data_IF_177981747515
#
_entry.id   IF_177981747515
#
_cell.length_a   1.000
_cell.length_b   1.000
_cell.length_c   1.000
_cell.angle_alpha   90.00
_cell.angle_beta   90.00
_cell.angle_gamma   90.00
#
_symmetry.space_group_name_H-M   'P 1'
#
loop_
_entity.id
_entity.type
_entity.pdbx_description
1 polymer ?
#
# COMPACT_ATOMS: atom_id res chain seq x y z
N UNK A 1 3.79 -17.48 8.04
CA UNK A 1 2.29 -17.37 8.61
C UNK A 1 2.99 -16.49 9.14
N UNK A 2 4.23 -15.74 9.92
CA UNK A 2 4.62 -14.44 10.93
C UNK A 2 3.72 -13.40 9.54
N UNK A 3 5.01 -13.67 8.78
CA UNK A 3 5.45 -12.42 7.62
C UNK A 3 3.86 -11.75 6.99
N UNK A 4 2.85 -12.83 6.35
CA UNK A 4 1.49 -12.94 6.48
C UNK A 4 0.67 -12.15 7.72
N UNK A 5 0.80 -12.30 8.49
CA UNK A 5 0.14 -11.61 9.81
C UNK A 5 0.75 -10.01 9.81
N UNK A 6 2.00 -10.24 9.72
CA UNK A 6 2.65 -9.01 9.67
C UNK A 6 2.21 -8.05 8.18
N UNK A 7 2.24 -8.51 6.95
CA UNK A 7 1.24 -7.62 6.21
C UNK A 7 0.29 -7.31 6.11
N UNK A 8 -0.73 -8.30 6.77
CA UNK A 8 -2.07 -8.18 6.97
C UNK A 8 -2.54 -6.93 7.97
N UNK A 9 -1.21 -6.84 9.24
CA UNK A 9 -1.28 -6.27 10.11
C UNK A 9 -1.04 -4.68 9.06
N UNK A 10 -0.06 -4.33 8.88
CA UNK A 10 0.67 -2.98 8.22
C UNK A 10 0.01 -2.75 7.07
N UNK A 11 -0.97 -3.23 5.81
CA UNK A 11 -1.36 -3.20 4.81
C UNK A 11 -3.14 -2.31 5.32
N UNK A 12 -3.15 -2.87 6.51
CA UNK A 12 -4.65 -3.09 6.88
C UNK A 12 -4.87 -1.41 7.56
N UNK A 13 -3.37 -1.53 8.54
CA UNK A 13 -3.84 0.02 9.42
C UNK A 13 -3.57 0.82 8.27
N UNK A 14 -2.40 0.83 7.11
CA UNK A 14 -2.62 1.96 5.99
C UNK A 14 -3.35 2.19 5.19
N UNK A 15 -4.54 1.24 5.40
CA UNK A 15 -5.77 1.60 4.42
C UNK A 15 -6.34 2.33 5.64
N UNK A 16 -6.59 1.92 6.65
CA UNK A 16 -7.59 2.26 7.88
C UNK A 16 -7.16 4.22 8.27
N UNK A 17 -5.79 4.08 8.35
CA UNK A 17 -5.36 5.74 8.20
C UNK A 17 -5.75 6.36 6.59
N UNK A 18 -5.83 5.90 5.80
CA UNK A 18 -5.61 6.66 4.46
C UNK A 18 -7.26 7.08 4.56
N UNK A 19 -8.06 6.10 5.03
CA UNK A 19 -9.88 6.44 4.90
C UNK A 19 -10.44 7.32 6.14
N UNK A 20 -9.53 7.28 7.18
CA UNK A 20 -9.94 8.06 8.72
C UNK A 20 -8.94 8.82 9.21
N UNK A 21 -8.35 9.11 8.78
CA UNK A 21 -7.48 10.65 9.30
C UNK A 21 -7.65 11.11 8.00
N UNK A 22 -7.65 11.88 7.94
CA UNK A 22 -7.97 13.03 6.66
C UNK A 22 -6.63 14.16 6.47
N UNK A 23 -5.77 14.62 7.78
CA UNK A 23 -4.70 14.66 8.08
C UNK A 23 -3.46 14.23 7.18
N UNK A 24 -3.42 12.75 7.75
CA UNK A 24 -2.21 11.84 7.11
C UNK A 24 -2.44 11.84 5.86
N UNK A 25 -4.36 11.02 5.43
CA UNK A 25 -4.06 11.28 3.71
C UNK A 25 -3.98 12.57 2.79
N UNK A 26 -4.31 13.78 3.37
CA UNK A 26 -2.95 14.72 2.80
C UNK A 26 -1.36 14.90 2.43
N UNK A 27 -0.96 14.16 3.92
CA UNK A 27 0.30 14.04 3.90
C UNK A 27 1.07 13.04 2.81
N UNK A 28 0.16 12.09 2.67
CA UNK A 28 0.73 10.69 1.80
C UNK A 28 0.14 11.18 0.53
N UNK A 29 -0.91 11.99 0.11
CA UNK A 29 -1.21 12.96 -1.49
C UNK A 29 0.04 13.76 -1.45
N UNK A 30 0.60 14.52 -0.40
CA UNK A 30 1.73 14.99 -1.01
C UNK A 30 3.06 14.47 -1.32
N UNK A 31 3.29 13.59 -0.31
CA UNK A 31 4.40 12.89 -0.59
C UNK A 31 4.43 11.88 -2.07
N UNK A 32 3.12 11.45 -2.27
CA UNK A 32 3.35 10.48 -3.42
C UNK A 32 2.67 10.89 -4.57
N UNK A 33 2.22 12.37 -4.63
CA UNK A 33 2.01 13.33 -5.78
C UNK A 33 1.09 12.23 -6.90
N UNK A 34 1.37 12.42 -7.96
CA UNK A 34 0.63 11.12 -9.24
C UNK A 34 0.58 9.74 -8.99
N UNK A 35 1.61 9.49 -8.34
CA UNK A 35 1.41 8.08 -7.80
C UNK A 35 0.60 7.56 -6.42
N UNK A 36 -0.32 8.57 -6.08
CA UNK A 36 -1.13 8.40 -4.61
C UNK A 36 -2.08 7.39 -5.17
N UNK A 37 -2.68 7.31 -6.41
CA UNK A 37 -3.47 6.81 -6.75
C UNK A 37 -3.20 5.35 -7.09
N UNK A 38 -2.17 5.17 -7.55
CA UNK A 38 -1.90 3.70 -7.94
C UNK A 38 -1.17 2.81 -6.67
N UNK A 39 -0.35 3.77 -5.71
CA UNK A 39 -0.43 3.26 -4.31
C UNK A 39 -1.63 2.63 -3.76
N UNK A 40 -2.62 3.70 -3.43
CA UNK A 40 -4.01 3.60 -2.80
C UNK A 40 -4.89 2.15 -3.37
N UNK A 41 -4.63 1.91 -4.62
CA UNK A 41 -5.35 1.10 -5.32
C UNK A 41 -4.77 -0.30 -4.84
N UNK A 42 -3.35 -0.23 -4.85
CA UNK A 42 -2.74 -1.93 -4.58
C UNK A 42 -2.65 -1.84 -3.41
N UNK A 43 -2.78 -1.27 -2.63
CA UNK A 43 -3.43 -1.62 -0.95
C UNK A 43 -4.63 -1.74 -0.54
N UNK A 44 -5.77 -0.93 -1.62
CA UNK A 44 -6.57 -2.02 -1.22
C UNK A 44 -6.77 -3.28 -1.15
N UNK A 45 -6.25 -3.77 -3.00
CA UNK A 45 -6.48 -5.17 -3.29
C UNK A 45 -5.79 -5.55 -2.45
N UNK A 46 -4.24 -5.70 -1.80
CA UNK A 46 -3.55 -6.46 -0.99
C UNK A 46 -4.35 -6.50 0.26
N UNK A 47 -4.91 -5.76 1.01
CA UNK A 47 -5.70 -5.36 2.26
C UNK A 47 -6.81 -6.14 2.03
N UNK A 48 -7.54 -6.18 0.55
CA UNK A 48 -8.73 -7.04 0.55
C UNK A 48 -8.73 -8.34 0.53
N UNK A 49 -7.21 -9.04 -0.43
CA UNK A 49 -6.91 -10.34 -0.19
C UNK A 49 -6.38 -11.19 0.85
N UNK A 50 -5.94 -10.46 1.61
CA UNK A 50 -4.90 -11.06 2.91
C UNK A 50 -5.99 -10.54 3.79
N UNK A 51 -7.23 -9.82 4.40
CA UNK A 51 -8.38 -9.85 4.74
C UNK A 51 -9.71 -11.56 4.49
N UNK A 52 -8.97 -12.28 3.54
CA UNK A 52 -10.02 -12.93 2.54
C UNK A 52 -9.48 -14.52 3.36
N UNK A 53 -7.88 -13.75 3.22
CA UNK A 53 -7.25 -15.67 3.02
C UNK A 53 -6.67 -15.74 4.61
N UNK A 54 -7.06 -17.01 5.04
CA UNK A 54 -6.61 -17.96 6.24
C UNK A 54 -5.73 -19.05 5.50
N UNK A 55 -5.67 -19.49 5.05
CA UNK A 55 -5.01 -20.41 4.40
C UNK A 55 -2.96 -19.78 3.57
N UNK A 56 -2.47 -20.74 3.86
CA UNK A 56 -0.93 -20.52 3.31
C UNK A 56 -0.74 -20.22 2.06
N UNK A 57 -1.53 -20.67 1.18
CA UNK A 57 -1.53 -20.45 -0.10
C UNK A 57 -2.00 -19.04 -0.98
N UNK A 58 -2.76 -18.11 -0.04
CA UNK A 58 -2.93 -16.97 -0.75
C UNK A 58 -4.05 -16.17 -1.55
N UNK A 59 -4.88 -17.71 -2.00
CA UNK A 59 -5.60 -17.73 -2.84
C UNK A 59 -6.42 -16.03 -3.16
N UNK A 60 -6.51 -15.51 -4.23
CA UNK A 60 -7.13 -14.62 -4.91
C UNK A 60 -8.90 -14.86 -4.79
N UNK A 61 -9.94 -14.55 -4.30
CA UNK A 61 -11.11 -14.59 -4.76
C UNK A 61 -11.83 -13.91 -5.06
N UNK A 62 -12.86 -13.55 -5.89
CA UNK A 62 -13.53 -12.72 -6.92
C UNK A 62 -14.07 -11.28 -6.13
N UNK A 63 -14.50 -11.54 -5.00
CA UNK A 63 -14.84 -10.54 -3.74
C UNK A 63 -13.75 -8.89 -3.56
N UNK A 64 -12.27 -9.93 -3.34
CA UNK A 64 -11.31 -9.10 -3.12
C UNK A 64 -10.93 -7.95 -4.33
N UNK A 65 -11.12 -8.26 -5.99
CA UNK A 65 -10.65 -7.44 -6.65
C UNK A 65 -12.29 -7.27 -8.06
N UNK A 66 -13.00 -7.88 -7.88
CA UNK A 66 -14.25 -7.18 -8.77
C UNK A 66 -14.92 -6.24 -8.81
N UNK A 67 -14.89 -5.45 -7.00
CA UNK A 67 -16.04 -4.32 -6.86
C UNK A 67 -14.33 -3.34 -7.57
N UNK A 68 -13.29 -3.30 -7.57
CA UNK A 68 -12.03 -2.36 -7.83
C UNK A 68 -11.76 -2.44 -9.24
N UNK A 69 -11.85 -3.91 -9.58
CA UNK A 69 -11.84 -3.77 -11.18
C UNK A 69 -13.15 -2.91 -11.88
N UNK A 70 -14.01 -3.22 -10.97
CA UNK A 70 -15.04 -2.55 -12.73
C UNK A 70 -15.44 -1.21 -12.26
N UNK A 71 -14.80 -0.82 -10.85
CA UNK A 71 -14.53 1.14 -10.93
C UNK A 71 -13.42 1.34 -11.68
N UNK A 72 -12.31 0.63 -11.76
CA UNK A 72 -11.02 1.04 -12.64
C UNK A 72 -11.30 0.95 -13.85
N UNK A 73 -12.21 -0.22 -14.90
CA UNK A 73 -12.75 -0.25 -15.87
C UNK A 73 -13.72 1.29 -16.24
N UNK A 74 -14.19 1.32 -15.37
CA UNK A 74 -15.38 2.73 -16.03
C UNK A 74 -14.49 3.83 -16.03
N UNK A 75 -13.48 3.90 -14.65
CA UNK A 75 -12.62 5.09 -14.92
C UNK A 75 -11.49 5.30 -16.06
N UNK A 76 -11.80 4.03 -16.67
CA UNK A 76 -10.98 4.17 -18.27
C UNK A 76 -9.50 3.83 -17.89
N UNK A 77 -9.13 3.11 -16.52
CA UNK A 77 -7.93 3.04 -16.31
C UNK A 77 -7.71 1.71 -15.56
N UNK A 78 -8.08 0.94 -16.54
CA UNK A 78 -8.06 -1.31 -16.07
C UNK A 78 -6.44 -1.46 -15.04
N UNK A 79 -5.31 -0.54 -15.32
CA UNK A 79 -4.01 -0.75 -15.29
C UNK A 79 -3.41 0.00 -14.36
N UNK A 80 -3.07 -0.35 -13.46
CA UNK A 80 -2.52 0.66 -11.85
C UNK A 80 -0.77 0.24 -12.27
N UNK A 81 0.18 0.81 -12.11
CA UNK A 81 1.49 1.18 -12.41
C UNK A 81 2.22 2.18 -11.66
N UNK A 82 2.48 1.27 -10.53
CA UNK A 82 3.21 1.94 -9.49
C UNK A 82 4.33 2.46 -9.21
N UNK A 83 4.98 2.94 -9.91
CA UNK A 83 6.41 3.14 -10.35
C UNK A 83 7.70 4.25 -9.43
N UNK A 84 8.15 4.06 -8.19
CA UNK A 84 8.57 4.82 -7.07
C UNK A 84 9.76 4.24 -7.05
N UNK A 85 10.71 5.26 -6.89
CA UNK A 85 12.05 5.29 -6.43
C UNK A 85 12.51 6.01 -4.92
N UNK A 86 12.52 5.76 -4.29
CA UNK A 86 13.02 6.25 -2.73
C UNK A 86 14.03 7.40 -3.16
N UNK A 87 15.06 7.61 -3.62
CA UNK A 87 15.90 8.78 -3.89
C UNK A 87 15.03 10.04 -4.73
N UNK A 88 14.09 9.73 -5.81
CA UNK A 88 13.39 10.44 -6.66
C UNK A 88 12.23 11.03 -5.59
N UNK A 89 11.44 10.57 -4.78
CA UNK A 89 10.19 11.41 -4.02
C UNK A 89 10.73 11.29 -2.09
N UNK A 90 12.08 10.95 -2.13
CA UNK A 90 11.89 10.77 -0.68
C UNK A 90 13.76 11.92 -0.22
N UNK A 91 13.33 13.33 -0.07
CA UNK A 91 14.42 13.53 0.30
C UNK A 91 15.32 13.47 1.32
N UNK A 92 15.10 12.67 2.34
CA UNK A 92 16.06 11.67 3.86
C UNK A 92 16.52 10.86 2.87
N UNK A 93 16.15 10.10 1.82
CA UNK A 93 16.49 9.04 1.48
C UNK A 93 18.59 9.19 0.95
N UNK A 94 19.80 8.77 1.01
CA UNK A 94 20.84 8.91 1.12
C UNK A 94 21.10 7.26 -0.08
N UNK A 95 20.21 6.63 0.24
CA UNK A 95 20.90 4.77 -0.35
C UNK A 95 21.10 5.33 -2.33
N UNK A 96 20.76 3.68 -2.63
CA UNK A 96 20.93 3.46 -4.09
C UNK A 96 19.58 4.24 -4.67
N UNK A 97 19.94 4.92 -5.70
CA UNK A 97 18.81 5.52 -6.85
C UNK A 97 17.54 4.58 -7.53
N UNK A 98 18.09 3.60 -7.53
CA UNK A 98 16.98 2.04 -8.28
C UNK A 98 16.06 1.48 -7.36
N UNK A 99 16.57 2.24 -6.01
CA UNK A 99 15.72 1.36 -4.36
C UNK A 99 14.62 1.32 -4.68
N UNK A 100 13.37 0.99 -5.32
CA UNK A 100 12.06 1.42 -4.92
C UNK A 100 11.06 0.17 -5.34
N UNK A 101 10.38 0.29 -5.60
CA UNK A 101 8.76 -0.58 -6.24
C UNK A 101 8.68 0.07 -7.83
N UNK A 102 8.33 -1.12 -8.77
CA UNK A 102 7.90 -1.15 -10.06
C UNK A 102 6.79 -2.62 -9.85
N UNK A 103 5.62 -2.00 -9.47
CA UNK A 103 4.12 -2.87 -9.33
C UNK A 103 3.31 -2.42 -10.47
N UNK A 104 3.10 -3.20 -11.23
CA UNK A 104 2.24 -3.16 -12.54
C UNK A 104 0.90 -4.38 -12.95
N UNK A 105 0.12 -4.12 -12.15
CA UNK A 105 -1.63 -4.80 -12.21
C UNK A 105 -2.31 -4.38 -13.52
N UNK A 106 -2.35 -5.72 -14.12
CA UNK A 106 -3.97 -5.07 -14.77
C UNK A 106 -5.02 -6.14 -14.31
N UNK A 107 -5.59 -5.34 -14.01
CA UNK A 107 -7.30 -5.26 -13.11
C UNK A 107 -8.15 -6.89 -13.99
N UNK A 108 -8.01 -6.46 -15.19
CA UNK A 108 -8.76 -7.19 -16.19
C UNK A 108 -8.61 -8.77 -16.24
N UNK A 109 -7.31 -8.74 -15.84
CA UNK A 109 -6.15 -9.95 -15.88
C UNK A 109 -6.35 -10.95 -14.66
N UNK A 110 -6.76 -10.16 -13.86
CA UNK A 110 -7.04 -10.84 -12.40
C UNK A 110 -7.92 -11.81 -12.38
N UNK A 111 -7.92 -13.42 -12.00
CA UNK A 111 -9.05 -14.79 -11.98
C UNK A 111 -8.63 -14.92 -10.19
N UNK A 112 -10.35 -15.68 -10.21
CA UNK A 112 -10.37 -16.29 -8.85
C UNK A 112 -9.51 -17.38 -8.82
N UNK A 113 -8.79 -17.67 -7.98
CA UNK A 113 -7.76 -19.34 -7.97
C UNK A 113 -6.08 -18.37 -8.23
N UNK A 114 -5.92 -17.28 -8.69
CA UNK A 114 -4.33 -16.59 -8.56
C UNK A 114 -3.76 -16.74 -7.27
N UNK A 115 -2.60 -16.77 -7.19
CA UNK A 115 -1.81 -16.38 -5.71
C UNK A 115 -1.22 -14.88 -6.01
N UNK A 116 -1.58 -14.51 -4.17
CA UNK A 116 -0.80 -13.28 -4.38
C UNK A 116 0.34 -13.07 -4.99
N UNK A 117 1.08 -14.31 -4.72
CA UNK A 117 2.85 -13.62 -5.23
C UNK A 117 2.62 -14.02 -7.08
N UNK A 118 1.96 -14.53 -7.58
CA UNK A 118 1.68 -14.29 -9.21
C UNK A 118 1.43 -13.06 -9.32
N UNK A 119 1.14 -12.28 -8.93
CA UNK A 119 0.82 -10.66 -9.08
C UNK A 119 1.84 -9.51 -8.29
N UNK A 120 2.01 -9.88 -7.04
CA UNK A 120 3.36 -9.41 -6.21
C UNK A 120 3.84 -10.24 -5.40
N UNK A 121 5.27 -10.28 -5.90
CA UNK A 121 6.55 -10.70 -5.30
C UNK A 121 6.52 -10.49 -3.89
N UNK A 122 6.99 -11.80 -3.09
CA UNK A 122 7.34 -11.21 -1.74
C UNK A 122 8.55 -9.89 -1.32
N UNK A 123 9.46 -9.60 -2.27
CA UNK A 123 10.04 -8.73 -2.10
C UNK A 123 9.29 -7.30 -2.46
N UNK A 124 8.42 -7.31 -3.42
CA UNK A 124 7.83 -6.03 -3.33
C UNK A 124 6.77 -5.99 -2.01
N UNK A 125 6.18 -7.08 -1.68
CA UNK A 125 5.48 -6.71 -0.56
C UNK A 125 6.53 -6.25 1.15
N UNK A 126 7.61 -6.73 0.92
CA UNK A 126 8.61 -6.22 1.86
C UNK A 126 8.87 -4.66 1.90
N UNK A 127 9.04 -4.22 0.42
CA UNK A 127 9.48 -2.23 0.02
C UNK A 127 8.03 -2.22 -0.07
N UNK A 128 6.97 -2.32 0.17
CA UNK A 128 5.81 -1.58 0.46
C UNK A 128 5.93 -1.75 1.99
N UNK A 129 5.94 -2.54 2.52
CA UNK A 129 5.68 -2.55 4.07
C UNK A 129 6.61 -1.58 4.54
N UNK A 130 8.02 -1.57 3.94
CA UNK A 130 8.97 -0.21 4.21
C UNK A 130 8.55 1.04 3.93
N UNK A 131 7.54 1.16 2.68
CA UNK A 131 7.55 2.87 2.37
C UNK A 131 5.72 2.64 3.30
N UNK A 132 5.62 1.62 3.87
CA UNK A 132 4.14 2.14 4.25
C UNK A 132 4.64 2.40 5.79
N UNK A 133 5.63 1.97 6.29
CA UNK A 133 6.31 2.31 7.68
C UNK A 133 6.82 3.72 7.49
N UNK A 134 7.78 3.96 6.71
CA UNK A 134 8.12 5.18 6.03
C UNK A 134 7.30 6.38 6.63
N UNK A 135 6.01 6.38 5.66
CA UNK A 135 5.33 7.52 5.61
C UNK A 135 4.73 7.75 7.04
N UNK A 136 4.52 6.69 7.92
CA UNK A 136 4.19 6.95 9.30
C UNK A 136 5.36 7.60 10.12
N UNK A 137 6.62 7.00 9.90
CA UNK A 137 7.32 7.86 10.82
C UNK A 137 7.66 9.14 10.14
N UNK A 138 7.72 9.85 8.76
CA UNK A 138 8.03 11.37 8.32
C UNK A 138 6.80 11.86 9.07
N UNK A 139 5.46 11.51 8.42
CA UNK A 139 4.38 11.94 9.15
C UNK A 139 4.21 12.56 10.40
N UNK A 140 5.14 11.44 11.85
CA UNK A 140 4.94 11.45 13.13
C UNK A 140 6.10 12.49 13.37
N UNK A 141 7.11 12.36 12.57
CA UNK A 141 8.34 13.49 12.87
C UNK A 141 7.84 15.31 12.42
N UNK A 142 6.98 15.08 11.59
CA UNK A 142 6.50 16.45 11.10
C UNK A 142 4.87 16.74 12.17
N UNK A 143 4.67 15.88 12.62
CA UNK A 143 3.72 16.47 13.40
C UNK A 143 3.74 15.51 14.65
N UNK A 144 4.38 16.33 15.53
CA UNK A 144 5.07 15.54 17.02
C UNK A 144 3.70 15.63 17.66
N UNK A 145 3.64 14.83 18.44
CA UNK A 145 2.17 14.54 19.68
C UNK A 145 3.01 15.40 20.66
N UNK A 146 2.99 16.98 20.67
CA UNK A 146 2.58 17.14 21.96
C UNK A 146 2.24 16.44 23.33
N UNK A 147 3.16 15.86 24.01
CA UNK A 147 2.95 15.40 25.36
C UNK A 147 2.57 16.04 26.17
N UNK A 148 1.44 15.02 27.11
CA UNK A 148 0.83 15.67 27.98
C UNK A 148 1.66 16.57 29.06
N UNK A 149 1.67 18.07 29.52
CA UNK A 149 2.75 18.01 30.33
C UNK A 149 1.83 17.74 31.58
N UNK A 150 2.87 16.94 32.23
CA UNK A 150 2.57 16.26 34.19
C UNK A 150 2.39 17.61 34.55
N UNK A 151 1.16 18.11 35.32
CA UNK A 151 0.77 18.57 36.29
C UNK A 151 1.50 18.26 37.03
N UNK A 152 2.61 19.18 37.66
CA UNK A 152 3.19 19.11 39.37
C UNK A 152 2.21 19.52 39.84
#
# INVERSE_FOLDING_TARGET
MVEISSFRGIFGIMRELLENDEKFKKFVVSRLYEHYFDFEQIIRLIRNILSHTTTADLIIKNDAFVKQRDFLVYAKNPIVSFKFSYANYWKEWKGNKEYGLDITIAFTNLKEGDSLFDIISLHQLYILSELCYNLCEVFRAENPVKKPTKSI
#
